data_IF_324114127635
#
_entry.id   IF_324114127635
#
_cell.length_a   1.000
_cell.length_b   1.000
_cell.length_c   1.000
_cell.angle_alpha   90.00
_cell.angle_beta   90.00
_cell.angle_gamma   90.00
#
_symmetry.space_group_name_H-M   'P 1'
#
loop_
_entity.id
_entity.type
_entity.pdbx_description
1 polymer ?
#
# COMPACT_ATOMS: atom_id res chain seq x y z
N UNK A 1 -15.60 -32.83 9.98
CA UNK A 1 -16.28 -32.00 11.11
C UNK A 1 -17.90 -32.35 10.62
N UNK A 2 -18.35 -31.59 9.38
CA UNK A 2 -19.58 -32.20 9.16
C UNK A 2 -20.14 -33.15 8.71
N UNK A 3 -19.14 -34.29 8.16
CA UNK A 3 -19.56 -35.82 8.04
C UNK A 3 -19.78 -36.34 9.58
N UNK A 4 -18.68 -35.90 10.40
CA UNK A 4 -18.57 -36.53 11.79
C UNK A 4 -19.95 -35.91 12.45
N UNK A 5 -20.98 -34.95 12.67
CA UNK A 5 -21.86 -34.25 13.41
C UNK A 5 -22.71 -35.13 12.38
N UNK A 6 -22.97 -35.57 11.24
CA UNK A 6 -23.79 -36.31 10.49
C UNK A 6 -24.02 -37.65 11.47
N UNK A 7 -23.11 -38.37 11.27
CA UNK A 7 -22.67 -39.72 11.56
C UNK A 7 -22.89 -39.33 13.22
N UNK A 8 -22.93 -38.50 13.86
CA UNK A 8 -22.68 -38.54 15.69
C UNK A 8 -24.63 -38.73 15.14
N UNK A 9 -25.04 -38.05 14.62
CA UNK A 9 -26.75 -37.54 14.67
C UNK A 9 -27.59 -38.92 14.29
N UNK A 10 -27.46 -39.47 13.28
CA UNK A 10 -27.70 -40.42 13.08
C UNK A 10 -27.39 -41.83 14.19
N UNK A 11 -25.96 -42.00 14.60
CA UNK A 11 -25.92 -43.16 16.01
C UNK A 11 -27.10 -42.77 16.99
N UNK A 12 -27.07 -41.21 17.14
CA UNK A 12 -27.89 -41.02 18.51
C UNK A 12 -29.57 -41.15 17.72
N UNK A 13 -29.76 -41.34 16.54
CA UNK A 13 -30.99 -42.04 16.34
C UNK A 13 -31.31 -43.65 16.37
N UNK A 14 -30.34 -44.14 16.22
CA UNK A 14 -29.94 -45.30 16.14
C UNK A 14 -30.19 -45.76 17.61
N UNK A 15 -29.54 -44.74 18.86
CA UNK A 15 -29.46 -45.28 20.30
C UNK A 15 -31.00 -45.04 20.55
N UNK A 16 -31.68 -44.07 20.03
CA UNK A 16 -33.22 -43.90 20.89
C UNK A 16 -33.89 -44.84 20.07
N UNK A 17 -33.52 -45.82 19.17
CA UNK A 17 -34.52 -46.92 19.02
C UNK A 17 -34.51 -48.37 19.34
N UNK A 18 -32.94 -47.87 20.29
CA UNK A 18 -32.54 -49.29 20.92
C UNK A 18 -32.64 -49.34 22.89
N UNK A 19 -32.70 -47.97 22.62
CA UNK A 19 -33.57 -47.32 24.27
C UNK A 19 -34.74 -47.31 24.83
N UNK A 20 -35.42 -48.19 24.87
CA UNK A 20 -36.75 -46.91 25.09
C UNK A 20 -37.31 -46.93 26.60
N UNK A 21 -36.38 -46.49 27.30
CA UNK A 21 -36.42 -45.99 28.83
C UNK A 21 -36.27 -44.48 28.61
N UNK A 22 -37.89 -44.23 29.20
CA UNK A 22 -38.11 -42.48 29.33
C UNK A 22 -37.00 -41.97 29.97
N UNK A 23 -35.60 -42.12 30.53
CA UNK A 23 -35.12 -41.70 31.32
C UNK A 23 -33.48 -41.49 30.50
N UNK A 24 -33.44 -42.59 29.57
CA UNK A 24 -32.53 -42.72 28.16
C UNK A 24 -33.31 -41.98 27.04
N UNK A 25 -34.10 -41.82 27.04
CA UNK A 25 -34.55 -40.47 25.95
C UNK A 25 -34.46 -39.37 26.21
N UNK A 26 -34.76 -38.54 27.20
CA UNK A 26 -34.71 -36.96 27.51
C UNK A 26 -33.08 -37.00 27.47
N UNK A 27 -32.60 -37.65 27.82
CA UNK A 27 -30.68 -37.44 27.79
C UNK A 27 -29.91 -37.65 26.14
N UNK A 28 -30.58 -38.57 25.38
CA UNK A 28 -30.50 -38.81 23.89
C UNK A 28 -31.14 -37.61 23.80
N UNK A 29 -32.47 -36.93 23.47
CA UNK A 29 -32.98 -35.65 23.07
C UNK A 29 -31.84 -34.68 23.05
N UNK A 30 -31.35 -34.23 24.30
CA UNK A 30 -30.67 -33.21 25.33
C UNK A 30 -29.41 -33.23 24.17
N UNK A 31 -28.90 -34.61 24.16
CA UNK A 31 -27.52 -34.41 23.29
C UNK A 31 -28.11 -34.70 21.34
N UNK A 32 -29.16 -34.88 21.10
CA UNK A 32 -29.32 -34.18 19.69
C UNK A 32 -29.33 -32.50 19.18
N UNK A 33 -30.11 -32.21 20.62
CA UNK A 33 -30.52 -30.93 20.37
C UNK A 33 -28.61 -29.49 20.26
N UNK A 34 -28.35 -30.72 21.29
CA UNK A 34 -27.09 -30.28 20.75
C UNK A 34 -25.86 -30.28 19.71
N UNK A 35 -25.86 -31.65 19.28
CA UNK A 35 -25.18 -31.94 18.20
C UNK A 35 -25.85 -31.15 17.10
N UNK A 36 -27.13 -30.80 16.88
CA UNK A 36 -27.75 -29.98 15.78
C UNK A 36 -27.27 -28.48 16.23
N UNK A 37 -26.93 -28.39 17.43
CA UNK A 37 -26.74 -26.69 17.62
C UNK A 37 -25.04 -26.47 17.15
N UNK A 38 -24.47 -27.55 17.33
CA UNK A 38 -23.38 -27.69 16.56
C UNK A 38 -22.66 -28.10 15.13
N UNK A 39 -23.84 -28.29 14.80
CA UNK A 39 -24.44 -28.46 13.26
C UNK A 39 -24.66 -27.48 12.64
N UNK A 40 -25.22 -27.00 12.67
CA UNK A 40 -25.63 -25.50 12.74
C UNK A 40 -24.44 -24.28 13.04
N UNK A 41 -23.90 -24.18 14.03
CA UNK A 41 -22.83 -23.57 14.23
C UNK A 41 -21.65 -23.80 13.08
N UNK A 42 -21.37 -25.06 12.49
CA UNK A 42 -21.21 -25.59 11.76
C UNK A 42 -21.14 -25.34 10.37
N UNK A 43 -22.49 -25.07 9.34
CA UNK A 43 -23.17 -24.78 8.64
C UNK A 43 -23.22 -23.18 8.17
N UNK A 44 -23.10 -22.71 9.70
CA UNK A 44 -22.36 -20.72 9.28
C UNK A 44 -21.04 -20.89 9.87
N UNK A 45 -20.39 -21.91 9.18
CA UNK A 45 -18.48 -21.91 9.36
C UNK A 45 -18.49 -20.68 8.12
N UNK A 46 -17.60 -19.86 8.60
CA UNK A 46 -17.21 -18.48 7.36
C UNK A 46 -16.54 -19.29 6.17
N UNK A 47 -17.08 -18.45 5.09
CA UNK A 47 -16.83 -19.26 3.58
C UNK A 47 -15.11 -18.51 3.70
N UNK A 48 -14.65 -19.43 3.88
CA UNK A 48 -12.84 -20.06 3.68
C UNK A 48 -12.49 -19.60 1.97
N UNK A 49 -11.80 -18.56 1.77
CA UNK A 49 -11.02 -18.36 0.93
C UNK A 49 -10.44 -19.80 0.27
N UNK A 50 -10.53 -20.39 -0.80
CA UNK A 50 -9.13 -21.39 -1.36
C UNK A 50 -8.37 -21.04 -1.81
N UNK A 51 -7.05 -21.41 -1.84
CA UNK A 51 -5.70 -21.21 -2.63
C UNK A 51 -5.93 -21.01 -4.26
N UNK A 52 -5.37 -20.00 -4.60
CA UNK A 52 -5.86 -19.72 -6.17
C UNK A 52 -4.73 -19.83 -6.87
N UNK A 53 -4.34 -20.45 -7.48
CA UNK A 53 -3.43 -21.24 -8.75
C UNK A 53 -2.71 -19.62 -9.22
N UNK A 54 -3.53 -19.02 -10.31
CA UNK A 54 -3.53 -18.71 -11.29
C UNK A 54 -4.37 -17.40 -11.15
N UNK A 55 -3.94 -16.03 -11.31
CA UNK A 55 -4.30 -14.99 -10.77
C UNK A 55 -5.28 -14.48 -12.26
N UNK A 56 -6.57 -15.09 -11.91
CA UNK A 56 -7.60 -14.59 -13.84
C UNK A 56 -8.06 -13.41 -13.71
N UNK A 57 -8.10 -13.14 -14.82
CA UNK A 57 -9.00 -11.96 -15.09
C UNK A 57 -10.46 -12.15 -14.88
N UNK A 58 -10.92 -13.05 -15.17
CA UNK A 58 -12.22 -13.38 -14.88
C UNK A 58 -13.36 -12.88 -14.26
N UNK A 59 -14.45 -11.71 -14.21
CA UNK A 59 -15.04 -11.20 -13.42
C UNK A 59 -16.36 -11.97 -13.12
N UNK A 60 -15.93 -12.60 -12.35
CA UNK A 60 -16.95 -13.52 -11.33
C UNK A 60 -16.96 -13.22 -9.74
N UNK A 61 -17.93 -13.60 -9.07
CA UNK A 61 -18.10 -12.90 -7.52
C UNK A 61 -17.14 -13.93 -6.82
N UNK A 62 -17.03 -15.06 -7.21
CA UNK A 62 -16.18 -16.09 -6.50
C UNK A 62 -14.52 -15.72 -6.66
N UNK A 63 -13.86 -14.65 -7.39
CA UNK A 63 -13.01 -14.23 -7.81
C UNK A 63 -12.14 -13.01 -7.30
N UNK A 64 -11.50 -13.02 -6.07
CA UNK A 64 -11.11 -11.95 -5.19
C UNK A 64 -10.11 -11.23 -5.88
N UNK A 65 -9.56 -11.61 -7.19
CA UNK A 65 -8.81 -10.96 -8.02
C UNK A 65 -9.19 -10.35 -9.21
N UNK A 66 -10.59 -10.30 -9.59
CA UNK A 66 -11.07 -10.08 -10.54
C UNK A 66 -11.04 -8.25 -11.01
N UNK A 67 -11.24 -7.49 -9.59
CA UNK A 67 -11.07 -5.91 -9.48
C UNK A 67 -9.80 -5.48 -9.65
N UNK A 68 -8.50 -6.67 -9.06
CA UNK A 68 -7.52 -6.14 -9.09
C UNK A 68 -6.86 -5.99 -10.76
N UNK A 69 -6.94 -7.28 -10.83
CA UNK A 69 -6.74 -7.58 -12.73
C UNK A 69 -7.65 -6.07 -13.66
N UNK A 70 -8.40 -5.77 -13.61
CA UNK A 70 -8.90 -4.67 -14.06
C UNK A 70 -8.14 -3.55 -14.21
N UNK A 71 -7.05 -3.21 -13.25
CA UNK A 71 -5.81 -2.37 -13.52
C UNK A 71 -5.17 -2.50 -15.04
N UNK A 72 -5.01 -3.99 -15.17
CA UNK A 72 -4.19 -4.22 -16.24
C UNK A 72 -5.25 -4.08 -17.56
N UNK A 73 -6.36 -4.22 -17.84
CA UNK A 73 -7.30 -4.24 -18.51
C UNK A 73 -7.51 -2.45 -19.10
N UNK A 74 -7.21 -1.61 -17.82
CA UNK A 74 -7.36 -0.52 -18.26
C UNK A 74 -6.29 0.21 -18.49
N UNK A 75 -4.98 -0.48 -19.01
CA UNK A 75 -3.97 0.53 -19.08
C UNK A 75 -2.93 0.85 -17.90
N UNK A 76 -3.18 0.40 -16.74
CA UNK A 76 -2.80 1.69 -16.41
C UNK A 76 -1.32 0.67 -15.28
N UNK A 77 -1.74 -1.11 -15.32
CA UNK A 77 -0.31 -1.76 -14.81
C UNK A 77 -0.30 -2.67 -15.90
N UNK A 78 0.84 -2.63 -16.44
CA UNK A 78 0.81 -3.75 -17.60
C UNK A 78 0.79 -5.41 -17.12
N UNK A 79 1.45 -5.60 -15.98
CA UNK A 79 1.51 -6.78 -15.69
C UNK A 79 0.97 -7.01 -13.97
N UNK A 80 -0.05 -6.95 -13.40
CA UNK A 80 -0.07 -7.15 -12.21
C UNK A 80 -0.30 -7.98 -11.65
N UNK A 81 -0.04 -9.33 -12.46
CA UNK A 81 -0.03 -10.41 -11.77
C UNK A 81 1.34 -10.97 -10.84
N UNK A 82 2.34 -10.20 -11.86
CA UNK A 82 3.57 -9.94 -10.90
C UNK A 82 4.17 -9.77 -9.43
N UNK A 83 3.18 -8.76 -8.81
CA UNK A 83 2.53 -8.64 -7.59
C UNK A 83 2.91 -9.87 -6.41
N UNK A 84 2.58 -11.32 -7.22
CA UNK A 84 3.19 -12.90 -6.66
C UNK A 84 4.60 -12.93 -6.61
N UNK A 85 5.31 -12.40 -7.33
CA UNK A 85 6.55 -12.66 -7.28
C UNK A 85 7.76 -11.51 -6.16
N UNK A 86 6.91 -10.89 -6.19
CA UNK A 86 7.43 -9.78 -5.07
C UNK A 86 7.36 -10.89 -3.60
N UNK A 87 8.55 -9.75 -2.54
CA UNK A 87 8.33 -10.30 -1.23
C UNK A 87 9.12 -9.10 -0.45
N UNK A 88 8.26 -8.99 0.67
CA UNK A 88 8.57 -7.21 1.25
C UNK A 88 8.44 -7.99 2.62
N UNK A 89 9.23 -7.00 3.53
CA UNK A 89 9.82 -7.59 4.92
C UNK A 89 9.25 -5.98 5.75
N UNK A 90 8.06 -6.16 6.31
CA UNK A 90 7.86 -5.35 6.92
C UNK A 90 8.32 -5.35 8.97
N UNK A 91 8.49 -3.92 9.36
CA UNK A 91 9.43 -3.85 10.79
C UNK A 91 8.67 -2.97 11.26
N UNK A 92 7.38 -3.61 12.42
CA UNK A 92 6.45 -3.30 13.38
C UNK A 92 5.46 -3.37 12.69
N UNK A 93 4.66 -4.10 13.39
CA UNK A 93 2.85 -4.66 13.16
C UNK A 93 2.41 -4.24 14.36
N UNK A 94 2.54 -2.57 14.23
CA UNK A 94 1.31 -1.30 14.86
C UNK A 94 0.40 -0.98 13.86
N UNK A 95 0.09 0.21 14.14
CA UNK A 95 -0.94 0.85 13.53
C UNK A 95 -1.14 0.94 12.07
N UNK A 96 0.10 1.04 11.91
CA UNK A 96 0.76 1.42 10.32
C UNK A 96 0.84 -0.12 9.41
N UNK A 97 2.00 -0.59 10.29
CA UNK A 97 2.18 -1.68 9.60
C UNK A 97 1.50 -2.83 9.81
N UNK A 98 0.49 -3.04 10.42
CA UNK A 98 -0.78 -4.06 10.37
C UNK A 98 -2.04 -3.56 9.11
N UNK A 99 -2.22 -2.49 9.02
CA UNK A 99 -2.82 -2.13 8.06
C UNK A 99 -1.70 -2.03 6.28
N UNK A 100 -0.93 -2.08 6.58
CA UNK A 100 0.26 -2.09 5.33
C UNK A 100 0.15 -3.89 4.83
N UNK A 101 0.38 -4.66 5.69
CA UNK A 101 0.44 -5.86 5.87
C UNK A 101 -0.90 -6.35 5.19
N UNK A 102 -1.76 -6.12 5.79
CA UNK A 102 -3.23 -6.09 5.38
C UNK A 102 -3.84 -5.73 3.61
N UNK A 103 -3.39 -4.72 3.25
CA UNK A 103 -3.38 -4.03 1.63
C UNK A 103 -2.50 -4.84 1.11
N UNK A 104 -1.35 -5.04 1.48
CA UNK A 104 -0.37 -5.88 0.74
C UNK A 104 -0.54 -7.44 0.54
N UNK A 105 -1.47 -7.93 1.83
CA UNK A 105 -2.14 -9.20 1.55
C UNK A 105 -3.22 -9.22 0.53
N UNK A 106 -4.15 -8.38 0.68
CA UNK A 106 -5.27 -8.14 -0.50
C UNK A 106 -4.91 -7.76 -2.07
N UNK A 107 -3.67 -7.33 -1.92
CA UNK A 107 -3.22 -7.30 -3.37
C UNK A 107 -2.85 -8.46 -4.22
N UNK A 108 -2.62 -9.03 -3.40
CA UNK A 108 -2.20 -10.45 -3.34
C UNK A 108 -0.36 -10.37 -3.42
N UNK A 109 0.39 -10.04 -2.69
CA UNK A 109 1.60 -9.77 -2.83
C UNK A 109 2.29 -12.04 -2.33
N UNK A 110 3.56 -11.84 -3.19
CA UNK A 110 3.58 -12.97 -3.35
C UNK A 110 4.10 -13.67 -1.39
N UNK A 111 5.11 -12.75 -1.02
CA UNK A 111 5.50 -13.23 0.72
C UNK A 111 5.78 -11.60 1.07
N UNK A 112 5.08 -12.33 2.74
CA UNK A 112 5.44 -10.93 3.56
C UNK A 112 6.42 -11.45 4.84
N UNK A 113 7.04 -11.34 5.19
CA UNK A 113 8.12 -11.53 6.22
C UNK A 113 7.64 -10.09 7.46
N UNK A 114 7.42 -10.47 9.04
CA UNK A 114 6.57 -9.50 9.60
C UNK A 114 7.62 -9.49 11.14
N UNK A 115 7.64 -8.71 11.23
CA UNK A 115 8.82 -8.23 12.40
C UNK A 115 8.04 -7.71 13.43
N UNK A 116 7.67 -8.04 14.62
CA UNK A 116 7.19 -7.68 15.87
C UNK A 116 8.02 -8.05 17.28
N UNK A 117 8.10 -7.36 18.35
CA UNK A 117 8.03 -8.05 19.52
C UNK A 117 6.89 -7.94 20.47
N UNK A 118 6.14 -7.19 20.12
CA UNK A 118 5.21 -6.86 21.61
C UNK A 118 4.14 -7.65 21.10
N UNK A 119 3.27 -7.44 21.98
CA UNK A 119 2.02 -8.24 22.30
C UNK A 119 0.49 -7.69 21.90
N UNK A 120 -0.33 -7.71 21.61
CA UNK A 120 -1.84 -7.30 21.39
C UNK A 120 -2.22 -6.92 22.78
N UNK A 121 -2.55 -5.59 23.10
CA UNK A 121 -3.08 -5.03 23.94
C UNK A 121 -4.80 -4.73 23.97
N UNK A 122 -5.23 -4.45 24.51
CA UNK A 122 -6.75 -3.82 24.87
C UNK A 122 -6.42 -2.67 24.26
N UNK A 123 -5.52 -1.62 24.96
CA UNK A 123 -5.18 -0.32 24.41
C UNK A 123 -4.72 0.05 22.86
N UNK A 124 -4.57 -0.99 21.90
CA UNK A 124 -4.50 -1.27 20.81
C UNK A 124 -5.69 -0.77 19.58
N UNK A 125 -7.00 -1.51 20.15
CA UNK A 125 -8.18 -1.34 19.52
C UNK A 125 -8.73 -0.11 19.32
N UNK A 126 -7.86 0.72 19.75
CA UNK A 126 -8.36 2.12 18.48
C UNK A 126 -7.60 2.38 17.36
N UNK A 127 -7.16 1.20 16.91
CA UNK A 127 -6.12 1.49 15.70
C UNK A 127 -7.18 0.38 15.09
N UNK A 128 -6.65 0.23 13.83
CA UNK A 128 -7.22 -0.88 12.88
C UNK A 128 -6.67 -2.47 13.25
N UNK A 129 -6.72 -3.37 12.77
CA UNK A 129 -6.56 -4.44 12.33
C UNK A 129 -6.94 -5.65 13.40
N UNK A 130 -6.14 -5.28 14.46
CA UNK A 130 -6.69 -6.24 16.05
C UNK A 130 -7.61 -6.49 16.08
N UNK A 131 -7.98 -7.34 17.18
CA UNK A 131 -9.51 -7.58 17.01
C UNK A 131 -9.43 -7.98 19.08
N UNK A 132 -10.14 -7.63 19.95
CA UNK A 132 -10.61 -7.54 21.08
C UNK A 132 -9.76 -9.20 21.97
N UNK A 133 -10.67 -10.54 21.24
CA UNK A 133 -10.11 -11.96 21.30
C UNK A 133 -8.82 -12.30 20.66
N UNK A 134 -8.00 -11.31 20.51
CA UNK A 134 -6.38 -11.76 20.11
C UNK A 134 -5.56 -11.12 21.39
N UNK A 135 -5.95 -10.25 22.15
CA UNK A 135 -5.29 -9.55 23.35
C UNK A 135 -4.61 -10.61 23.68
N UNK A 136 -3.79 -10.64 23.89
CA UNK A 136 -2.33 -11.54 24.53
C UNK A 136 -1.25 -12.60 23.50
N UNK A 137 -1.75 -12.35 22.75
CA UNK A 137 -1.37 -13.10 21.20
C UNK A 137 0.18 -11.81 21.13
N UNK A 138 0.96 -12.36 20.63
CA UNK A 138 2.38 -12.24 19.92
C UNK A 138 1.38 -10.83 19.05
N UNK A 139 2.15 -10.08 18.63
CA UNK A 139 1.39 -8.92 17.07
C UNK A 139 1.93 -9.86 15.99
N UNK A 140 2.94 -10.55 15.77
CA UNK A 140 3.23 -10.98 14.68
C UNK A 140 1.91 -12.31 14.66
N UNK A 141 1.98 -13.04 15.54
CA UNK A 141 1.20 -14.58 15.52
C UNK A 141 -0.57 -14.05 14.79
N UNK A 142 -0.78 -13.24 15.63
CA UNK A 142 -2.36 -12.58 15.68
C UNK A 142 -2.34 -12.23 14.10
N UNK A 143 -1.41 -11.15 13.78
CA UNK A 143 -1.57 -11.08 11.98
C UNK A 143 -0.92 -12.60 11.14
N UNK A 144 -0.33 -13.20 11.19
CA UNK A 144 -0.69 -14.46 10.41
C UNK A 144 -1.70 -15.23 10.30
N UNK A 145 -2.57 -14.98 11.63
CA UNK A 145 -3.63 -15.74 11.61
C UNK A 145 -4.52 -14.87 10.74
N UNK A 146 -4.74 -13.63 10.99
CA UNK A 146 -5.98 -12.50 10.12
C UNK A 146 -5.42 -12.94 8.75
N UNK A 147 -4.21 -12.28 8.32
CA UNK A 147 -3.76 -12.71 6.95
C UNK A 147 -4.10 -13.69 5.89
N UNK A 148 -3.52 -15.02 6.95
CA UNK A 148 -4.10 -16.48 6.40
C UNK A 148 -5.35 -16.08 6.13
N UNK A 149 -6.45 -15.97 7.10
CA UNK A 149 -7.56 -16.35 6.62
C UNK A 149 -8.26 -15.03 5.51
N UNK A 150 -7.68 -13.80 5.20
CA UNK A 150 -7.40 -12.91 4.45
C UNK A 150 -7.62 -13.83 2.80
N UNK A 151 -6.35 -13.89 3.09
CA UNK A 151 -5.59 -14.25 1.68
C UNK A 151 -4.44 -15.57 1.55
N UNK A 152 -4.95 -16.64 1.08
CA UNK A 152 -4.14 -17.87 1.88
C UNK A 152 -3.30 -18.33 0.71
N UNK A 153 -2.97 -17.27 -0.47
CA UNK A 153 -2.14 -17.61 -1.34
C UNK A 153 -0.49 -17.11 -0.84
N UNK A 154 -1.06 -16.25 -0.23
CA UNK A 154 0.39 -15.17 0.26
C UNK A 154 0.94 -16.38 1.56
N UNK A 155 2.46 -16.24 1.20
CA UNK A 155 3.51 -16.64 2.08
C UNK A 155 4.23 -15.96 3.40
N UNK A 156 3.69 -16.07 4.37
CA UNK A 156 3.79 -15.82 5.64
C UNK A 156 5.18 -16.02 6.21
N UNK A 157 6.18 -15.65 7.10
CA UNK A 157 6.71 -15.57 7.78
C UNK A 157 6.86 -14.59 8.81
N UNK A 158 6.21 -14.76 10.01
CA UNK A 158 6.93 -14.36 11.55
C UNK A 158 8.22 -14.28 12.53
N UNK A 159 8.62 -13.35 12.74
CA UNK A 159 9.90 -12.71 13.30
C UNK A 159 9.19 -12.45 14.53
N UNK A 160 9.05 -12.78 15.78
CA UNK A 160 8.57 -12.34 17.40
C UNK A 160 9.99 -11.97 18.01
N UNK A 161 10.82 -11.08 17.59
CA UNK A 161 11.68 -10.42 17.97
C UNK A 161 12.23 -9.21 17.88
N UNK A 162 12.92 -8.57 18.65
CA UNK A 162 13.12 -7.17 19.09
C UNK A 162 14.63 -6.73 17.97
N UNK A 163 14.63 -6.43 17.11
CA UNK A 163 16.07 -6.17 16.23
C UNK A 163 16.79 -5.58 16.48
N UNK A 164 16.72 -4.61 17.71
CA UNK A 164 17.53 -3.94 17.94
C UNK A 164 18.72 -4.53 18.89
N UNK A 165 18.65 -5.73 19.50
CA UNK A 165 19.06 -6.80 19.79
C UNK A 165 20.36 -7.17 19.10
N UNK A 166 21.63 -7.88 19.40
CA UNK A 166 22.77 -8.23 18.91
C UNK A 166 22.31 -9.69 17.61
N UNK A 167 21.17 -10.30 18.24
CA UNK A 167 20.24 -11.68 18.48
C UNK A 167 19.26 -11.46 17.69
N UNK A 168 18.82 -10.35 17.57
CA UNK A 168 17.73 -10.01 16.60
C UNK A 168 17.89 -9.59 14.90
N UNK A 169 19.32 -8.70 15.28
CA UNK A 169 19.73 -7.89 14.25
C UNK A 169 20.85 -8.96 13.27
N UNK A 170 21.48 -10.00 13.77
CA UNK A 170 21.68 -11.17 13.01
C UNK A 170 20.72 -11.90 12.49
N UNK A 171 19.34 -12.62 12.86
CA UNK A 171 18.26 -12.73 12.39
C UNK A 171 17.38 -11.79 11.42
N UNK A 172 17.56 -10.54 11.83
CA UNK A 172 16.92 -9.82 10.92
C UNK A 172 17.56 -9.65 9.06
N UNK A 173 19.24 -9.08 9.61
CA UNK A 173 19.94 -9.94 8.64
C UNK A 173 20.02 -11.02 7.85
N UNK A 174 20.44 -12.14 8.39
CA UNK A 174 19.93 -13.38 7.85
C UNK A 174 18.78 -14.02 7.06
N UNK A 175 17.56 -13.52 7.80
CA UNK A 175 15.83 -13.63 7.11
C UNK A 175 16.21 -12.59 5.73
N UNK A 176 17.01 -11.59 5.91
CA UNK A 176 16.71 -10.38 4.81
C UNK A 176 17.44 -11.55 3.60
N UNK A 177 18.50 -11.58 3.99
CA UNK A 177 19.70 -12.65 3.07
C UNK A 177 18.75 -13.58 2.19
N UNK A 178 17.78 -14.45 2.99
CA UNK A 178 17.66 -15.77 2.40
C UNK A 178 16.45 -15.66 1.51
N UNK A 179 17.27 -16.33 0.22
CA UNK A 179 16.24 -16.32 -1.21
C UNK A 179 15.43 -17.81 -1.24
N UNK A 180 15.14 -17.98 -0.10
CA UNK A 180 14.16 -19.06 -0.67
C UNK A 180 13.02 -19.35 -1.66
N UNK A 181 12.33 -17.91 -1.42
CA UNK A 181 11.77 -17.36 -2.08
C UNK A 181 11.54 -17.58 -3.61
N UNK A 182 12.99 -17.03 -3.77
CA UNK A 182 13.44 -16.83 -5.25
C UNK A 182 14.72 -17.09 -5.19
N UNK A 183 15.50 -18.42 -5.45
CA UNK A 183 16.50 -18.74 -5.54
C UNK A 183 17.41 -18.32 -6.45
N UNK A 184 16.74 -17.85 -7.73
CA UNK A 184 17.38 -16.98 -8.55
C UNK A 184 17.45 -15.12 -8.55
N UNK A 185 17.31 -14.97 -7.41
CA UNK A 185 17.02 -13.30 -7.43
C UNK A 185 18.74 -12.88 -7.12
N UNK A 186 18.89 -11.50 -7.76
CA UNK A 186 19.98 -10.94 -6.89
C UNK A 186 20.06 -10.18 -6.19
N UNK A 187 21.48 -9.72 -5.43
CA UNK A 187 21.00 -8.87 -4.34
C UNK A 187 20.30 -9.78 -3.29
N UNK A 188 19.44 -9.01 -2.44
CA UNK A 188 18.67 -9.86 -1.09
C UNK A 188 17.99 -10.47 -1.41
N UNK A 189 17.26 -11.55 -0.17
CA UNK A 189 16.17 -12.86 -0.36
C UNK A 189 14.37 -11.80 -0.51
N UNK A 190 14.43 -10.75 -0.49
CA UNK A 190 13.38 -9.95 -0.77
C UNK A 190 13.41 -8.26 -1.15
N UNK A 191 12.44 -8.03 -1.75
CA UNK A 191 12.32 -7.14 -2.52
C UNK A 191 12.30 -5.63 -2.18
N UNK A 192 11.31 -5.22 -0.76
CA UNK A 192 11.60 -3.91 -0.06
C UNK A 192 11.16 -4.60 0.99
N UNK A 193 11.66 -3.55 1.75
CA UNK A 193 11.77 -3.59 3.32
C UNK A 193 10.51 -2.01 3.89
N UNK A 194 9.69 -2.37 4.71
CA UNK A 194 8.90 -1.18 4.96
C UNK A 194 9.09 -1.47 6.67
N UNK A 195 9.74 -0.17 6.81
CA UNK A 195 9.64 0.31 8.62
C UNK A 195 8.42 1.16 9.07
N UNK A 196 7.96 0.61 9.84
CA UNK A 196 6.63 0.95 10.15
C UNK A 196 6.44 1.00 12.23
N UNK A 197 8.02 0.88 12.25
CA UNK A 197 8.29 1.22 13.89
C UNK A 197 8.04 2.66 14.58
N UNK A 198 7.75 2.54 15.84
CA UNK A 198 7.51 4.21 16.50
C UNK A 198 8.63 4.97 17.38
N UNK A 199 10.12 4.45 17.32
CA UNK A 199 11.39 4.34 17.81
C UNK A 199 12.55 4.70 17.00
N UNK A 200 13.07 5.08 17.37
CA UNK A 200 14.70 6.04 16.16
C UNK A 200 15.32 4.79 16.29
N UNK A 201 16.12 4.48 17.44
CA UNK A 201 16.70 3.50 17.32
C UNK A 201 16.59 2.42 16.48
N UNK A 202 15.02 1.60 16.76
CA UNK A 202 14.89 0.90 15.34
C UNK A 202 14.76 1.27 13.93
N UNK A 203 14.08 2.30 13.61
CA UNK A 203 14.85 2.98 12.25
C UNK A 203 16.25 2.83 11.80
N UNK A 204 16.82 3.27 13.00
CA UNK A 204 18.46 3.06 13.11
C UNK A 204 19.48 2.14 12.52
N UNK A 205 18.46 0.97 13.04
CA UNK A 205 18.86 -0.81 12.66
C UNK A 205 18.51 -0.91 11.50
N UNK A 206 17.14 -0.55 11.13
CA UNK A 206 16.75 -1.27 9.80
C UNK A 206 17.75 0.06 8.99
N UNK A 207 17.85 1.29 8.81
CA UNK A 207 19.29 1.81 7.91
C UNK A 207 19.87 1.19 7.94
N UNK A 208 20.71 0.67 9.07
CA UNK A 208 21.97 0.05 8.75
C UNK A 208 22.08 -1.19 8.26
N UNK A 209 20.45 -2.32 8.45
CA UNK A 209 20.68 -3.34 7.59
C UNK A 209 20.89 -3.26 6.20
N UNK A 210 19.97 -2.04 5.76
CA UNK A 210 19.80 -2.15 4.48
C UNK A 210 20.79 -1.50 3.91
N UNK A 211 22.08 -0.32 4.55
CA UNK A 211 22.73 0.18 3.56
C UNK A 211 23.80 -1.15 3.83
N UNK A 212 23.98 -1.80 4.83
CA UNK A 212 25.17 -2.91 4.59
C UNK A 212 24.80 -4.00 3.70
N UNK A 213 23.24 -4.45 2.99
CA UNK A 213 22.74 -4.98 2.40
C UNK A 213 22.44 -4.57 1.05
N UNK A 214 22.80 -3.13 0.60
CA UNK A 214 22.26 -3.06 -0.71
C UNK A 214 20.56 -3.20 -0.61
N UNK A 215 19.93 -3.06 0.23
CA UNK A 215 18.66 -3.24 0.27
C UNK A 215 17.45 -2.01 0.32
N UNK A 216 16.73 -1.97 -1.19
CA UNK A 216 16.04 -0.50 -0.93
C UNK A 216 14.60 -0.98 0.16
N UNK A 217 14.50 0.27 0.71
CA UNK A 217 13.32 -0.14 1.63
C UNK A 217 12.54 1.64 2.13
N UNK A 218 11.37 1.48 2.45
CA UNK A 218 10.36 2.55 2.61
C UNK A 218 10.49 2.29 4.18
N UNK A 219 10.78 3.87 4.49
CA UNK A 219 10.45 4.40 6.23
C UNK A 219 8.95 5.20 6.00
N UNK A 220 8.31 4.81 7.02
CA UNK A 220 7.00 5.84 7.61
C UNK A 220 6.81 6.09 9.13
N UNK A 221 6.19 7.29 9.13
CA UNK A 221 5.90 7.49 10.67
C UNK A 221 4.71 8.14 10.97
N UNK A 222 4.22 8.58 11.87
CA UNK A 222 3.17 9.30 12.16
C UNK A 222 3.53 10.06 13.39
N UNK A 223 3.00 11.45 13.36
CA UNK A 223 3.27 12.46 14.83
C UNK A 223 3.35 11.55 15.90
N UNK A 224 3.76 12.20 17.37
CA UNK A 224 2.64 11.81 18.60
C UNK A 224 1.75 12.49 18.58
N UNK A 225 0.87 13.42 18.12
CA UNK A 225 0.22 14.77 18.19
C UNK A 225 -0.94 13.72 17.35
N UNK A 226 -0.45 12.75 16.28
CA UNK A 226 -2.18 11.80 15.27
C UNK A 226 -1.77 12.86 14.18
N UNK A 227 -1.47 14.11 14.00
CA UNK A 227 -2.12 15.32 13.14
C UNK A 227 -1.13 15.20 11.72
N UNK A 228 0.32 14.68 12.00
CA UNK A 228 0.81 14.53 10.65
C UNK A 228 1.62 13.37 10.44
N UNK A 229 2.18 13.06 9.20
CA UNK A 229 2.73 11.55 8.90
C UNK A 229 3.30 11.45 7.63
N UNK A 230 4.38 10.64 7.41
CA UNK A 230 5.20 10.81 6.00
C UNK A 230 5.59 9.22 5.65
N UNK A 231 5.69 9.60 4.54
CA UNK A 231 6.42 8.18 3.81
C UNK A 231 7.65 8.29 3.14
N UNK A 232 8.90 7.71 3.03
CA UNK A 232 9.92 7.53 2.40
C UNK A 232 10.77 6.85 1.76
N UNK A 233 11.10 6.87 0.18
CA UNK A 233 11.79 5.57 0.00
C UNK A 233 13.56 5.79 0.25
N UNK A 234 14.09 4.73 0.27
CA UNK A 234 15.51 4.96 0.57
C UNK A 234 16.32 3.80 -0.17
N UNK A 235 16.81 4.73 -0.98
CA UNK A 235 17.54 3.88 -2.15
C UNK A 235 18.79 3.84 -1.82
N UNK A 236 20.06 2.84 -1.50
CA UNK A 236 21.32 3.09 -0.47
C UNK A 236 21.78 3.50 -1.91
N UNK A 237 22.57 4.90 -1.21
CA UNK A 237 23.42 5.28 -2.20
C UNK A 237 23.22 6.60 -3.05
N UNK A 238 21.67 6.53 -3.48
CA UNK A 238 20.55 7.25 -4.61
C UNK A 238 19.84 8.15 -3.58
N UNK A 239 19.44 7.97 -2.75
CA UNK A 239 18.74 8.65 -1.83
C UNK A 239 19.18 8.90 -0.33
N UNK A 240 18.72 10.24 0.35
CA UNK A 240 19.20 9.99 1.97
C UNK A 240 19.22 8.64 2.15
N UNK A 241 19.83 8.11 2.96
CA UNK A 241 19.64 7.15 4.07
C UNK A 241 18.94 7.68 5.73
N UNK A 242 18.43 7.40 6.39
CA UNK A 242 17.85 7.88 7.51
C UNK A 242 18.77 8.58 8.10
N UNK A 243 20.12 8.21 8.33
CA UNK A 243 21.32 8.97 8.97
C UNK A 243 21.83 10.16 8.38
N UNK A 244 21.46 10.60 7.18
CA UNK A 244 22.21 11.46 5.74
C UNK A 244 21.24 12.83 6.87
N UNK A 245 19.75 12.90 7.18
CA UNK A 245 19.64 13.91 7.88
C UNK A 245 19.16 13.35 9.59
N UNK A 246 19.22 13.07 10.06
CA UNK A 246 19.40 12.47 11.58
C UNK A 246 18.29 13.50 12.43
N UNK A 247 17.27 13.23 12.79
CA UNK A 247 16.67 13.55 13.73
C UNK A 247 17.88 14.33 15.01
N UNK A 248 16.80 15.59 15.59
CA UNK A 248 17.86 16.25 16.86
C UNK A 248 18.37 15.21 18.05
N UNK A 249 16.86 14.30 18.36
CA UNK A 249 17.67 13.46 19.14
C UNK A 249 18.79 12.59 19.30
N UNK A 250 18.87 12.03 17.72
CA UNK A 250 19.81 11.10 17.64
C UNK A 250 21.22 11.62 17.09
N UNK A 251 21.07 12.49 16.13
CA UNK A 251 22.06 13.85 16.23
C UNK A 251 22.55 14.00 17.22
N UNK A 252 22.26 14.14 18.46
CA UNK A 252 22.77 14.62 20.06
C UNK A 252 22.80 13.61 20.32
N UNK A 253 22.67 12.03 20.24
CA UNK A 253 23.04 10.80 21.03
C UNK A 253 22.17 10.88 22.75
N UNK A 254 21.06 11.78 22.36
CA UNK A 254 20.33 11.70 23.54
C UNK A 254 19.36 10.56 23.61
N UNK A 255 19.28 9.71 24.84
CA UNK A 255 18.77 8.24 24.61
C UNK A 255 16.79 8.74 24.64
N UNK A 256 16.35 8.58 23.56
CA UNK A 256 14.42 8.64 23.28
C UNK A 256 13.80 8.31 24.26
N UNK A 257 14.36 7.36 25.32
CA UNK A 257 13.83 6.93 26.72
C UNK A 257 13.14 7.51 27.62
N UNK A 258 14.63 8.72 27.46
CA UNK A 258 14.59 9.59 28.72
C UNK A 258 13.16 10.56 28.25
N UNK A 259 13.18 10.89 26.97
CA UNK A 259 12.06 11.72 26.60
C UNK A 259 10.38 11.27 27.03
N UNK A 260 10.19 10.17 27.13
CA UNK A 260 8.90 9.28 27.33
C UNK A 260 8.76 9.55 29.03
N UNK A 261 7.71 10.14 29.02
CA UNK A 261 7.17 10.41 30.54
C UNK A 261 6.04 8.99 30.94
N UNK A 262 6.51 8.22 32.04
CA UNK A 262 5.17 7.29 32.28
C UNK A 262 3.98 7.93 32.60
N UNK A 263 2.86 7.08 31.95
CA UNK A 263 1.83 7.87 32.12
C UNK A 263 1.37 8.27 31.12
N UNK A 264 1.97 9.31 29.66
CA UNK A 264 1.93 9.61 28.83
C UNK A 264 1.77 8.86 27.00
N UNK A 265 1.00 8.77 26.49
CA UNK A 265 1.21 7.90 25.54
C UNK A 265 0.74 8.91 24.33
N UNK A 266 1.55 8.47 23.55
CA UNK A 266 1.29 9.41 21.87
C UNK A 266 -0.15 8.97 21.45
N UNK A 267 -0.69 10.29 20.80
CA UNK A 267 -1.93 10.52 20.47
C UNK A 267 -1.85 9.47 19.37
N UNK A 268 -3.15 8.48 18.92
CA UNK A 268 -2.88 7.46 17.84
C UNK A 268 -4.58 7.37 17.17
N UNK A 269 -4.60 7.99 16.13
CA UNK A 269 -5.95 8.38 15.53
C UNK A 269 -5.59 7.46 14.07
N UNK A 270 -7.15 6.56 14.01
CA UNK A 270 -6.88 5.30 13.02
C UNK A 270 -7.19 5.90 11.54
N UNK A 271 -7.45 6.98 11.26
CA UNK A 271 -7.20 8.06 10.31
C UNK A 271 -5.54 8.03 9.67
N UNK A 272 -4.93 9.15 10.56
CA UNK A 272 -4.25 9.22 10.00
C UNK A 272 -3.12 7.92 9.95
N UNK A 273 -3.28 6.96 10.73
CA UNK A 273 -2.52 5.51 10.53
C UNK A 273 -3.11 4.95 9.22
N UNK A 274 -4.18 4.97 8.49
CA UNK A 274 -5.02 4.60 7.54
C UNK A 274 -4.55 5.51 6.37
N UNK A 275 -4.18 6.52 6.21
CA UNK A 275 -4.00 7.53 5.18
C UNK A 275 -2.17 7.20 5.26
N UNK A 276 -1.29 7.17 5.90
CA UNK A 276 -0.07 6.62 5.64
C UNK A 276 0.57 5.49 5.20
N UNK A 277 -0.29 4.04 6.30
CA UNK A 277 -0.19 2.64 5.09
C UNK A 277 -0.84 2.98 4.19
N UNK A 278 -2.04 3.81 3.58
CA UNK A 278 -2.45 3.54 2.12
C UNK A 278 -1.47 4.45 1.31
N UNK A 279 -0.94 5.67 1.72
CA UNK A 279 0.07 6.36 0.87
C UNK A 279 1.35 5.30 0.82
N UNK A 280 1.88 4.46 2.03
CA UNK A 280 2.88 3.85 1.93
C UNK A 280 3.09 2.32 0.97
N UNK A 281 1.77 1.88 1.15
CA UNK A 281 1.33 1.00 0.20
C UNK A 281 1.11 1.14 -1.25
N UNK A 282 0.68 2.28 -1.72
CA UNK A 282 0.54 2.72 -3.03
C UNK A 282 1.73 3.02 -3.90
N UNK A 283 2.75 3.49 -2.53
CA UNK A 283 3.84 3.77 -3.48
C UNK A 283 4.56 2.49 -3.44
N UNK A 284 4.66 1.64 -2.41
CA UNK A 284 5.27 0.10 -2.89
C UNK A 284 4.58 -0.55 -3.87
N UNK A 285 3.01 -0.49 -4.07
CA UNK A 285 3.13 -1.05 -5.44
C UNK A 285 3.21 -0.39 -7.23
N UNK A 286 3.70 1.42 -6.80
CA UNK A 286 3.83 2.02 -7.82
C UNK A 286 6.09 1.37 -8.15
N UNK A 287 6.12 1.17 -7.27
CA UNK A 287 7.50 1.07 -7.10
C UNK A 287 7.81 -0.64 -7.54
N UNK A 288 7.18 -1.09 -6.99
CA UNK A 288 7.42 -3.04 -7.42
C UNK A 288 6.76 -3.41 -8.88
N UNK A 289 5.77 -3.02 -9.10
CA UNK A 289 4.70 -2.81 -10.07
C UNK A 289 4.95 -2.00 -11.71
N UNK A 290 6.26 -0.92 -11.15
CA UNK A 290 6.50 0.49 -12.22
C UNK A 290 5.34 0.96 -12.48
N UNK A 291 4.34 1.45 -12.29
CA UNK A 291 3.47 2.35 -12.62
C UNK A 291 2.88 3.80 -12.15
N UNK A 292 3.16 4.51 -12.49
CA UNK A 292 2.80 6.19 -12.29
C UNK A 292 4.35 6.52 -11.60
N UNK A 293 4.45 7.16 -11.33
CA UNK A 293 5.39 8.14 -10.58
C UNK A 293 5.72 8.06 -8.61
N UNK A 294 6.66 7.18 -8.51
CA UNK A 294 7.34 7.14 -7.08
C UNK A 294 7.75 7.65 -6.73
N UNK A 295 7.03 8.31 -5.46
CA UNK A 295 7.37 9.55 -4.35
C UNK A 295 8.65 9.20 -3.40
N UNK A 296 9.76 10.05 -3.78
CA UNK A 296 10.96 9.72 -2.86
C UNK A 296 11.01 9.92 -1.37
N UNK A 297 9.87 11.31 -1.44
CA UNK A 297 9.66 11.70 0.12
C UNK A 297 7.89 12.29 -0.23
N UNK A 298 6.84 11.62 0.71
CA UNK A 298 5.30 12.77 0.92
C UNK A 298 4.88 12.38 1.93
N UNK A 299 4.71 13.77 2.47
CA UNK A 299 4.31 14.22 3.27
C UNK A 299 2.67 14.17 3.95
N UNK A 300 2.28 14.10 4.78
CA UNK A 300 1.00 14.46 5.33
C UNK A 300 0.64 15.25 6.06
N UNK A 301 0.14 16.30 6.29
CA UNK A 301 -0.62 17.06 7.56
C UNK A 301 -1.83 17.50 7.22
N UNK A 302 -2.75 16.86 8.67
CA UNK A 302 -3.86 16.46 8.35
C UNK A 302 -4.77 17.75 8.51
N UNK A 303 -4.23 18.83 9.08
CA UNK A 303 -4.61 19.82 10.01
C UNK A 303 -5.34 20.98 8.75
N UNK A 304 -4.26 20.99 7.70
CA UNK A 304 -4.67 21.80 6.13
C UNK A 304 -4.51 20.41 4.99
N UNK A 305 -5.03 19.56 4.86
CA UNK A 305 -5.10 18.55 4.09
C UNK A 305 -3.75 18.50 2.97
N UNK A 306 -2.92 18.80 3.47
CA UNK A 306 -1.23 19.33 2.85
C UNK A 306 -0.34 17.99 2.64
N UNK A 307 -0.04 17.98 0.93
CA UNK A 307 0.87 16.40 1.10
C UNK A 307 2.13 17.31 0.15
N UNK A 308 3.31 17.42 0.71
CA UNK A 308 4.51 17.89 0.16
C UNK A 308 4.93 16.59 -0.51
N UNK A 309 5.67 16.76 -1.10
CA UNK A 309 6.77 15.89 -1.92
C UNK A 309 7.88 16.56 -2.18
N UNK A 310 9.34 15.85 -1.39
CA UNK A 310 10.80 16.28 -2.02
C UNK A 310 11.22 15.36 -2.48
N UNK A 311 12.66 15.34 -2.60
CA UNK A 311 13.84 14.49 -2.71
C UNK A 311 14.96 14.82 -2.17
N UNK A 312 15.21 13.76 -1.04
CA UNK A 312 16.10 14.17 -0.22
C UNK A 312 17.53 13.66 -1.21
N UNK A 313 18.42 14.21 -1.20
CA UNK A 313 19.99 13.54 -1.62
C UNK A 313 20.74 12.84 -0.17
N UNK A 314 21.46 11.62 -0.59
CA UNK A 314 22.64 11.45 0.33
C UNK A 314 23.41 12.73 0.53
N UNK A 315 23.99 12.43 1.97
CA UNK A 315 24.72 13.30 2.77
C UNK A 315 26.33 12.69 2.35
N UNK A 316 27.37 13.22 1.97
CA UNK A 316 28.73 13.22 1.54
C UNK A 316 29.55 12.58 2.25
N UNK A 317 28.72 13.41 3.50
CA UNK A 317 29.49 13.18 5.14
C UNK A 317 28.50 12.67 6.17
N UNK A 318 27.80 11.36 5.34
CA UNK A 318 27.08 11.03 6.40
C UNK A 318 27.87 9.97 7.08
N UNK A 319 27.57 10.43 8.38
CA UNK A 319 27.81 9.19 9.39
C UNK A 319 28.02 7.71 9.23
N UNK A 320 27.18 6.59 8.70
CA UNK A 320 27.10 6.13 8.16
C UNK A 320 28.29 5.00 7.37
N UNK A 321 28.99 4.49 7.12
CA UNK A 321 30.39 4.14 6.69
C UNK A 321 29.64 3.07 5.20
N UNK A 322 28.81 2.46 5.56
CA UNK A 322 27.81 1.83 4.58
C UNK A 322 27.60 2.87 3.28
N UNK A 323 26.63 3.38 4.47
CA UNK A 323 26.37 4.71 3.33
C UNK A 323 26.98 5.06 1.95
N UNK A 324 28.11 5.70 2.69
CA UNK A 324 29.79 6.57 2.04
C UNK A 324 29.79 5.64 1.12
N UNK A 325 29.90 4.22 1.28
CA UNK A 325 30.41 2.87 0.19
C UNK A 325 29.08 3.03 -0.60
N UNK A 326 27.79 2.69 -0.26
CA UNK A 326 26.80 2.75 -1.29
C UNK A 326 27.19 3.62 -2.25
N UNK A 327 26.98 4.92 -1.71
CA UNK A 327 27.44 6.06 -2.67
C UNK A 327 28.46 6.56 -3.91
N UNK A 328 29.50 5.90 -3.53
CA UNK A 328 30.38 5.79 -4.41
C UNK A 328 30.49 4.76 -5.37
N UNK A 329 29.79 3.34 -4.82
CA UNK A 329 29.27 2.51 -5.87
C UNK A 329 28.28 2.80 -7.01
N UNK A 330 27.07 3.83 -6.51
CA UNK A 330 26.02 4.23 -7.14
C UNK A 330 26.81 5.50 -7.91
N UNK A 331 27.55 6.49 -7.78
CA UNK A 331 27.99 7.16 -8.69
C UNK A 331 29.08 6.54 -9.43
N UNK A 332 29.52 5.59 -9.43
CA UNK A 332 30.50 4.78 -10.52
C UNK A 332 29.03 4.13 -11.97
N UNK A 333 28.07 3.50 -11.12
CA UNK A 333 26.74 2.87 -11.82
C UNK A 333 26.04 4.00 -12.71
N UNK A 334 26.07 5.62 -11.94
CA UNK A 334 25.10 6.34 -12.64
C UNK A 334 25.12 6.42 -14.30
N UNK A 335 26.60 6.74 -14.81
CA UNK A 335 26.16 7.50 -15.69
C UNK A 335 26.04 6.29 -16.74
N UNK A 336 26.02 4.73 -16.96
CA UNK A 336 25.09 3.68 -17.51
C UNK A 336 24.11 3.49 -17.32
N UNK A 337 23.34 4.18 -16.04
CA UNK A 337 21.66 4.16 -15.47
C UNK A 337 21.23 5.44 -16.44
N UNK A 338 21.88 6.18 -16.02
CA UNK A 338 21.40 7.70 -16.72
C UNK A 338 21.28 7.41 -18.26
N UNK A 339 22.16 6.62 -18.68
CA UNK A 339 22.32 6.70 -20.58
C UNK A 339 20.67 5.38 -20.62
N UNK A 340 20.89 4.57 -20.08
CA UNK A 340 20.15 3.22 -20.06
C UNK A 340 18.24 4.35 -19.79
N UNK A 341 18.67 5.05 -18.83
CA UNK A 341 16.88 5.67 -18.65
C UNK A 341 16.76 6.71 -19.72
N UNK A 342 17.45 7.65 -20.09
CA UNK A 342 17.50 8.38 -21.56
C UNK A 342 16.91 7.81 -22.49
N UNK A 343 17.66 6.48 -23.04
CA UNK A 343 17.26 5.28 -23.89
C UNK A 343 15.61 4.53 -24.00
N UNK A 344 15.32 4.70 -22.80
CA UNK A 344 14.30 4.07 -22.45
C UNK A 344 13.19 5.16 -22.52
N UNK A 345 13.62 6.44 -22.03
CA UNK A 345 12.68 7.53 -22.30
C UNK A 345 12.27 7.79 -23.92
N UNK A 346 13.38 8.06 -24.83
CA UNK A 346 13.57 8.17 -25.53
C UNK A 346 12.61 7.24 -26.79
N UNK A 347 12.86 5.78 -25.92
CA UNK A 347 12.23 5.04 -26.99
C UNK A 347 10.62 4.70 -26.81
N UNK A 348 10.22 5.29 -25.20
CA UNK A 348 8.89 5.54 -25.10
C UNK A 348 8.10 6.38 -25.74
N UNK A 349 8.80 7.73 -25.93
CA UNK A 349 8.58 9.22 -26.79
C UNK A 349 8.11 8.51 -28.34
N UNK A 350 8.89 7.31 -28.42
CA UNK A 350 8.99 7.01 -30.17
C UNK A 350 7.62 6.39 -30.26
N UNK A 351 7.28 5.26 -29.17
CA UNK A 351 6.00 4.93 -29.55
C UNK A 351 5.07 6.25 -29.18
N UNK A 352 4.78 6.58 -30.55
CA UNK A 352 3.85 7.86 -30.79
C UNK A 352 3.05 8.12 -29.18
N UNK A 353 2.63 9.07 -28.47
CA UNK A 353 1.84 9.57 -28.22
C UNK A 353 0.88 9.99 -29.19
N UNK A 354 0.12 9.39 -29.25
CA UNK A 354 -1.00 9.36 -30.57
C UNK A 354 -1.94 10.53 -30.00
N UNK A 355 -1.91 11.78 -30.69
CA UNK A 355 -2.41 13.08 -30.16
C UNK A 355 -4.18 12.50 -29.86
N UNK A 356 -5.09 12.76 -29.11
CA UNK A 356 -6.08 12.04 -28.15
C UNK A 356 -6.83 12.28 -29.52
N UNK A 357 -7.37 11.44 -29.90
CA UNK A 357 -8.22 10.74 -31.13
C UNK A 357 -9.65 10.92 -30.79
N UNK A 358 -10.25 12.57 -31.12
CA UNK A 358 -11.51 12.58 -30.86
C UNK A 358 -12.27 11.50 -31.76
N UNK A 359 -12.76 10.32 -31.67
CA UNK A 359 -14.14 9.48 -32.48
C UNK A 359 -15.19 10.68 -33.02
N UNK A 360 -15.40 11.03 -32.49
CA UNK A 360 -16.57 11.66 -32.73
C UNK A 360 -16.34 13.79 -32.36
N UNK A 361 -16.44 14.57 -33.37
CA UNK A 361 -15.80 16.30 -33.64
C UNK A 361 -17.24 16.64 -34.02
N UNK A 362 -18.10 16.27 -33.96
CA UNK A 362 -19.58 16.78 -34.96
C UNK A 362 -19.28 18.58 -34.37
N UNK A 363 -19.04 19.47 -33.41
CA UNK A 363 -18.89 20.66 -33.55
C UNK A 363 -17.87 21.44 -34.23
N UNK A 364 -16.52 20.62 -34.66
CA UNK A 364 -15.64 20.78 -35.30
C UNK A 364 -14.61 21.78 -34.22
N UNK A 365 -14.55 21.49 -32.50
CA UNK A 365 -13.98 22.06 -32.14
C UNK A 365 -12.58 21.23 -32.45
N UNK A 366 -11.61 22.57 -32.41
CA UNK A 366 -10.15 22.86 -32.85
C UNK A 366 -9.31 23.30 -31.39
N UNK A 367 -8.29 22.51 -30.68
CA UNK A 367 -7.28 22.79 -29.91
C UNK A 367 -6.51 24.19 -30.36
N UNK A 368 -6.58 25.20 -30.18
CA UNK A 368 -5.69 26.65 -30.58
C UNK A 368 -4.53 26.08 -29.29
N UNK A 369 -3.33 26.59 -29.86
CA UNK A 369 -1.96 26.59 -29.20
C UNK A 369 -2.22 27.81 -28.68
N UNK A 370 -1.62 28.28 -26.85
CA UNK A 370 -1.83 29.54 -26.55
C UNK A 370 -0.72 30.58 -27.53
N UNK A 371 -0.05 29.72 -28.05
CA UNK A 371 0.98 30.61 -28.86
C UNK A 371 0.83 31.05 -30.06
N UNK A 372 -1.13 30.94 -30.43
CA UNK A 372 -1.46 31.47 -32.01
C UNK A 372 -2.57 32.62 -31.62
N UNK A 373 -2.86 32.45 -29.99
CA UNK A 373 -3.64 33.90 -29.70
C UNK A 373 -3.19 35.65 -30.18
N UNK A 374 -1.52 35.74 -30.23
CA UNK A 374 -1.36 36.91 -30.27
C UNK A 374 -1.53 36.85 -32.32
N UNK A 375 -2.13 36.35 -33.06
CA UNK A 375 -1.85 36.56 -34.20
C UNK A 375 -3.30 36.69 -35.12
N UNK A 376 -3.75 37.72 -34.71
CA UNK A 376 -4.98 37.88 -35.13
C UNK A 376 -4.67 39.04 -37.00
N UNK A 377 -4.41 38.02 -37.96
CA UNK A 377 -5.03 39.02 -39.16
C UNK A 377 -5.57 37.75 -40.05
N UNK A 378 -6.51 38.23 -40.68
CA UNK A 378 -7.59 37.08 -41.17
C UNK A 378 -6.82 36.53 -42.49
N UNK A 379 -6.96 35.10 -42.75
CA UNK A 379 -7.18 34.84 -44.05
C UNK A 379 -7.94 33.35 -43.60
N UNK A 380 -9.30 32.99 -44.07
CA UNK A 380 -9.92 31.49 -44.24
C UNK A 380 -9.33 30.54 -45.12
N UNK A 381 -8.25 29.95 -45.21
CA UNK A 381 -7.98 29.39 -46.01
C UNK A 381 -8.29 27.85 -45.21
N UNK A 382 -9.42 26.56 -45.67
CA UNK A 382 -9.47 25.00 -45.17
C UNK A 382 -7.85 24.85 -45.36
N UNK A 383 -7.68 24.10 -44.36
CA UNK A 383 -7.37 22.49 -44.06
C UNK A 383 -6.80 22.18 -42.86
N UNK A 384 -7.29 20.69 -42.42
CA UNK A 384 -6.84 20.41 -41.29
C UNK A 384 -5.74 20.16 -40.97
N UNK A 385 -5.11 21.29 -40.14
CA UNK A 385 -3.75 21.57 -39.65
C UNK A 385 -3.94 20.49 -38.34
N UNK A 386 -2.66 19.53 -38.44
CA UNK A 386 -2.44 18.97 -37.19
C UNK A 386 -1.42 19.60 -36.69
N UNK A 387 -1.32 19.89 -35.79
CA UNK A 387 -0.69 20.46 -34.67
C UNK A 387 -0.63 20.12 -33.30
N UNK A 388 0.86 19.65 -33.00
CA UNK A 388 1.19 19.54 -31.76
C UNK A 388 2.03 20.37 -30.74
N UNK A 389 1.04 20.84 -29.57
CA UNK A 389 1.95 21.40 -28.50
C UNK A 389 1.76 20.65 -27.02
N UNK A 390 3.01 20.26 -26.91
CA UNK A 390 3.32 19.71 -25.32
C UNK A 390 3.11 20.38 -24.18
N UNK A 391 1.98 20.69 -23.83
CA UNK A 391 1.52 21.45 -22.36
C UNK A 391 0.03 21.11 -22.27
N UNK A 392 -0.45 21.62 -21.15
CA UNK A 392 -2.15 21.43 -20.72
C UNK A 392 -2.59 19.74 -20.68
N UNK A 393 -2.10 19.18 -19.39
CA UNK A 393 -2.37 17.93 -18.94
C UNK A 393 -2.89 18.60 -17.75
N UNK A 394 -3.28 19.59 -16.82
CA UNK A 394 -3.58 19.68 -15.31
C UNK A 394 -4.69 20.61 -15.63
N UNK A 395 -5.52 21.45 -16.29
CA UNK A 395 -6.80 22.12 -16.15
C UNK A 395 -7.89 21.76 -16.64
N UNK A 396 -8.46 20.52 -16.75
CA UNK A 396 -9.51 20.88 -17.65
C UNK A 396 -10.65 19.31 -16.62
N UNK A 397 -9.57 18.78 -15.93
CA UNK A 397 -10.79 17.50 -15.17
C UNK A 397 -11.88 18.12 -14.24
N UNK A 398 -11.61 18.96 -13.70
CA UNK A 398 -12.21 19.90 -13.11
C UNK A 398 -14.21 20.32 -13.48
N UNK A 399 -13.94 20.71 -14.82
CA UNK A 399 -15.14 21.15 -15.20
C UNK A 399 -15.91 20.27 -15.83
N UNK A 400 -15.34 19.25 -16.47
CA UNK A 400 -15.97 18.00 -16.55
C UNK A 400 -17.19 16.97 -15.82
N UNK A 401 -16.86 17.08 -14.51
CA UNK A 401 -17.69 16.53 -13.45
C UNK A 401 -18.62 17.31 -12.67
N UNK A 402 -18.62 18.76 -12.84
CA UNK A 402 -19.60 19.51 -12.79
C UNK A 402 -21.01 19.52 -13.69
N UNK A 403 -20.38 19.17 -14.79
CA UNK A 403 -21.66 19.05 -15.98
C UNK A 403 -22.36 17.93 -16.27
N UNK A 404 -22.11 17.10 -15.38
CA UNK A 404 -22.92 15.68 -15.37
C UNK A 404 -23.79 15.58 -14.72
N UNK A 405 -24.23 16.64 -13.94
CA UNK A 405 -25.31 16.82 -13.13
C UNK A 405 -25.84 17.79 -12.42
N UNK A 406 -26.35 19.10 -13.60
CA UNK A 406 -27.16 20.23 -13.56
C UNK A 406 -28.43 20.09 -14.28
N UNK A 407 -29.68 19.68 -13.88
CA UNK A 407 -30.42 19.28 -14.91
C UNK A 407 -30.60 21.10 -15.57
N UNK A 408 -31.36 20.50 -16.67
CA UNK A 408 -31.29 21.57 -17.98
C UNK A 408 -32.03 23.23 -18.03
N UNK A 409 -32.73 23.36 -16.76
CA UNK A 409 -33.67 24.44 -15.81
C UNK A 409 -32.48 25.61 -15.60
N UNK A 410 -31.56 25.16 -14.87
CA UNK A 410 -30.35 26.31 -14.07
C UNK A 410 -29.56 26.66 -15.21
N UNK A 411 -28.94 26.02 -16.19
CA UNK A 411 -28.12 26.21 -17.39
C UNK A 411 -28.78 28.25 -17.85
N UNK A 412 -29.74 27.70 -18.34
CA UNK A 412 -29.99 28.99 -19.07
C UNK A 412 -30.70 30.43 -17.92
N UNK A 413 -30.47 30.02 -16.71
CA UNK A 413 -30.42 30.93 -15.56
C UNK A 413 -28.90 31.70 -15.10
N UNK A 414 -27.73 30.76 -15.18
CA UNK A 414 -26.34 30.76 -15.22
C UNK A 414 -26.14 31.65 -16.50
N UNK A 415 -26.24 31.44 -17.68
CA UNK A 415 -26.25 32.47 -19.23
C UNK A 415 -26.71 33.70 -18.76
N UNK A 416 -27.62 34.10 -18.70
CA UNK A 416 -28.75 35.10 -18.53
C UNK A 416 -27.94 36.11 -17.65
N UNK A 417 -27.58 35.29 -16.24
CA UNK A 417 -26.40 35.75 -15.52
C UNK A 417 -25.27 36.26 -15.48
N UNK A 418 -24.37 35.92 -16.56
CA UNK A 418 -23.17 36.29 -17.21
C UNK A 418 -23.05 37.50 -18.30
N UNK A 419 -24.13 37.21 -18.96
CA UNK A 419 -24.68 38.54 -19.98
C UNK A 419 -24.54 39.86 -19.14
N UNK A 420 -24.92 39.93 -18.10
CA UNK A 420 -25.21 40.97 -17.69
C UNK A 420 -23.85 41.44 -16.66
N UNK A 421 -22.57 40.94 -16.73
CA UNK A 421 -21.57 41.29 -16.21
C UNK A 421 -20.93 41.82 -16.96
N UNK A 422 -20.67 41.55 -18.13
CA UNK A 422 -20.04 41.84 -19.23
C UNK A 422 -20.15 43.11 -19.66
N UNK A 423 -21.26 44.06 -19.69
CA UNK A 423 -21.85 45.03 -20.26
C UNK A 423 -21.50 46.58 -19.05
N UNK A 424 -20.59 46.22 -18.10
CA UNK A 424 -20.82 47.27 -17.61
C UNK A 424 -18.57 47.97 -16.96
N UNK A 425 -17.96 47.46 -17.77
CA UNK A 425 -16.25 47.69 -17.67
C UNK A 425 -16.17 48.09 -19.38
N UNK A 426 -16.95 49.15 -19.69
CA UNK A 426 -16.49 49.37 -21.19
C UNK A 426 -16.83 50.83 -21.69
N UNK A 427 -16.62 51.78 -20.18
CA UNK A 427 -16.43 53.07 -20.54
C UNK A 427 -15.63 54.00 -19.98
#
# INVERSE_FOLDING_TARGET
MEVELKEMLDDLQALKRSLPDPSHQASIDKLQVHVEHLTNLAQYAPARRSKVKDMSAEVVDSNPYSRLMALQRMGIVENYERIREFSVAIVGIGGVGSVAAEMLTRCGIGRLLLYDYDKVELANMNRLFFRPEQVGMTKTDAAVQTLSDINPDVVLESYTLNITTVQGFETFMSSLRKKTFRPKKEGSGVDLVLSCVDNYEARMVVNQACNELNQTWMESGVSEDAVSGHIQLLIPGETACFACAPPLVVASGVDERTLKREGVCAASLPTTMGVVAGLLVQNTLKFLLKFGHVSPYLGYNALKDYFPTMEMRPNPQCSNAACLERQKEYLLAKPARDAAAKAKMEAEALVVAECPIHDDNEWNISVVDDSELDRTDGRSSGNPLILCSESILYGLFVVADLLLNLDNFLFRKLLLSCSLIFQENGS
#
